data_IF_838011750520
#
_entry.id   IF_838011750520
#
_cell.length_a   1.000
_cell.length_b   1.000
_cell.length_c   1.000
_cell.angle_alpha   90.00
_cell.angle_beta   90.00
_cell.angle_gamma   90.00
#
_symmetry.space_group_name_H-M   'P 1'
#
loop_
_entity.id
_entity.type
_entity.pdbx_description
1 polymer ?
#
# COMPACT_ATOMS: atom_id res chain seq x y z
N UNK A 1 15.59 14.03 -7.72
CA UNK A 1 14.91 13.20 -6.86
C UNK A 1 13.86 13.82 -6.20
N UNK A 2 12.61 13.18 -5.78
CA UNK A 2 11.17 13.58 -5.19
C UNK A 2 11.26 13.83 -3.65
N UNK A 3 10.95 14.72 -2.74
CA UNK A 3 11.19 15.18 -1.77
C UNK A 3 9.84 14.81 -1.31
N UNK A 4 10.18 14.23 -0.18
CA UNK A 4 9.07 13.99 0.98
C UNK A 4 7.95 14.81 1.15
N UNK A 5 6.72 14.75 0.64
CA UNK A 5 5.60 15.90 1.04
C UNK A 5 4.74 15.66 2.32
N UNK A 6 4.16 16.16 3.32
CA UNK A 6 3.33 15.70 4.17
C UNK A 6 1.63 15.96 4.06
N UNK A 7 1.56 16.96 3.36
CA UNK A 7 0.57 17.36 2.36
C UNK A 7 0.12 16.52 1.22
N UNK A 8 1.12 15.87 0.58
CA UNK A 8 0.46 14.61 -0.38
C UNK A 8 0.24 13.49 0.11
N UNK A 9 0.87 13.10 1.40
CA UNK A 9 0.97 12.23 2.23
C UNK A 9 -0.20 12.29 2.76
N UNK A 10 -1.17 12.97 3.15
CA UNK A 10 -2.13 13.10 3.81
C UNK A 10 -3.28 13.33 2.59
N UNK A 11 -3.48 13.66 1.74
CA UNK A 11 -3.78 13.40 -0.02
C UNK A 11 -4.15 12.01 0.28
N UNK A 12 -3.12 11.38 0.41
CA UNK A 12 -2.97 9.94 -0.08
C UNK A 12 -4.01 9.14 0.77
N UNK A 13 -3.89 9.38 1.97
CA UNK A 13 -4.49 9.04 3.18
C UNK A 13 -5.79 8.93 2.78
N UNK A 14 -6.51 10.61 2.97
CA UNK A 14 -7.53 10.48 2.52
C UNK A 14 -8.97 10.09 1.43
N UNK A 15 -7.90 9.48 0.50
CA UNK A 15 -8.10 9.28 -0.91
C UNK A 15 -8.21 7.79 -0.59
N UNK A 16 -7.45 6.86 0.32
CA UNK A 16 -7.44 5.67 0.51
C UNK A 16 -9.06 5.44 1.42
N UNK A 17 -8.97 6.86 2.50
CA UNK A 17 -10.09 6.00 3.72
C UNK A 17 -11.31 5.97 2.82
N UNK A 18 -11.28 7.57 1.73
CA UNK A 18 -12.90 7.38 1.05
C UNK A 18 -12.61 6.16 -0.04
N UNK A 19 -11.91 5.69 -0.13
CA UNK A 19 -12.04 4.52 -1.18
C UNK A 19 -12.59 2.98 -0.12
N UNK A 20 -12.05 3.09 1.01
CA UNK A 20 -12.84 2.14 1.75
C UNK A 20 -14.33 2.46 2.16
N UNK A 21 -14.22 4.30 2.56
CA UNK A 21 -15.88 4.24 3.05
C UNK A 21 -16.83 4.27 1.88
N UNK A 22 -16.60 4.45 0.27
CA UNK A 22 -17.36 4.61 -0.58
C UNK A 22 -17.69 3.21 -1.38
N UNK A 23 -16.30 2.36 -0.95
CA UNK A 23 -16.47 1.09 -1.43
C UNK A 23 -15.74 1.20 -2.78
N UNK A 24 -14.64 1.31 -3.48
CA UNK A 24 -14.48 1.33 -4.75
C UNK A 24 -13.11 1.20 -5.10
N UNK A 25 -12.89 1.12 -6.37
CA UNK A 25 -11.46 0.64 -6.33
C UNK A 25 -11.19 1.35 -7.83
N UNK A 26 -11.10 2.93 -7.97
CA UNK A 26 -10.51 3.38 -9.30
C UNK A 26 -10.02 4.84 -8.60
N UNK A 27 -9.51 5.48 -9.55
CA UNK A 27 -9.23 7.29 -9.65
C UNK A 27 -9.77 7.97 -9.09
N UNK A 28 -11.07 7.90 -9.77
CA UNK A 28 -11.97 8.51 -9.59
C UNK A 28 -13.14 7.96 -8.59
N UNK A 29 -13.66 9.08 -7.98
CA UNK A 29 -14.76 8.44 -6.27
C UNK A 29 -16.05 8.18 -7.72
N UNK A 30 -16.83 7.81 -6.43
CA UNK A 30 -18.46 7.59 -7.00
C UNK A 30 -19.29 8.46 -7.15
N UNK A 31 -18.79 9.33 -6.19
CA UNK A 31 -19.19 11.42 -6.03
C UNK A 31 -18.56 12.15 -7.24
N UNK A 32 -18.00 11.44 -7.93
CA UNK A 32 -17.53 12.24 -8.93
C UNK A 32 -16.18 13.15 -8.55
N UNK A 33 -15.38 12.68 -6.99
CA UNK A 33 -14.53 13.30 -6.95
C UNK A 33 -12.77 12.86 -7.70
N UNK A 34 -11.81 13.64 -7.67
CA UNK A 34 -11.00 13.39 -8.44
C UNK A 34 -9.63 12.96 -7.75
N UNK A 35 -8.35 12.65 -7.93
CA UNK A 35 -7.11 12.74 -7.12
C UNK A 35 -6.69 14.14 -6.76
N UNK A 36 -7.23 14.98 -7.60
CA UNK A 36 -7.09 16.39 -7.28
C UNK A 36 -7.81 17.10 -6.48
N UNK A 37 -8.87 16.65 -6.19
CA UNK A 37 -9.47 17.42 -4.85
C UNK A 37 -9.46 16.83 -3.14
N UNK A 38 -8.36 15.95 -3.73
CA UNK A 38 -7.58 15.57 -2.54
C UNK A 38 -6.35 15.95 -2.08
N UNK A 39 -5.73 16.45 -3.16
CA UNK A 39 -4.15 17.09 -2.93
C UNK A 39 -5.18 18.32 -2.55
N UNK A 40 -5.82 19.30 -3.03
CA UNK A 40 -6.35 20.29 -3.17
C UNK A 40 -6.76 20.74 -1.62
N UNK A 41 -7.69 19.12 -1.16
CA UNK A 41 -7.93 19.30 -0.03
C UNK A 41 -7.40 19.44 1.53
N UNK A 42 -6.01 18.86 1.13
CA UNK A 42 -4.78 18.86 2.15
C UNK A 42 -4.00 20.24 2.02
N UNK A 43 -4.77 21.02 1.61
CA UNK A 43 -4.21 22.63 0.84
C UNK A 43 -2.71 22.54 0.75
N UNK A 44 -2.40 21.57 -0.65
CA UNK A 44 -1.34 21.51 -1.59
C UNK A 44 -1.87 21.95 -2.86
N UNK A 45 -1.63 22.91 -3.36
CA UNK A 45 -1.40 23.83 -4.36
C UNK A 45 -0.76 23.35 -5.36
N UNK A 46 -0.81 23.16 -6.72
CA UNK A 46 0.16 22.06 -7.43
C UNK A 46 -0.11 22.80 -8.93
N UNK A 47 1.19 22.82 -9.74
CA UNK A 47 1.37 23.01 -10.97
C UNK A 47 1.54 21.66 -11.78
N UNK A 48 1.96 20.73 -10.94
CA UNK A 48 1.47 19.07 -11.51
C UNK A 48 0.85 18.76 -10.58
N UNK A 49 0.58 17.48 -10.99
CA UNK A 49 0.06 16.37 -9.65
C UNK A 49 0.01 15.23 -10.31
N UNK A 50 0.17 13.86 -9.73
CA UNK A 50 0.02 12.62 -10.33
C UNK A 50 -0.40 11.22 -9.08
N UNK A 51 -0.83 10.88 -9.73
CA UNK A 51 -1.61 9.54 -8.54
C UNK A 51 -0.90 8.23 -9.11
N UNK A 52 -0.31 7.21 -8.50
CA UNK A 52 -0.48 5.46 -8.55
C UNK A 52 -0.96 4.57 -7.22
N UNK A 53 -2.18 4.04 -7.78
CA UNK A 53 -2.79 2.94 -6.64
C UNK A 53 -2.34 1.90 -6.95
N UNK A 54 -1.92 1.07 -5.48
CA UNK A 54 -1.79 -0.14 -5.97
C UNK A 54 -2.63 -0.95 -4.59
N UNK A 55 -3.32 -2.21 -4.44
CA UNK A 55 -3.55 -3.35 -3.46
C UNK A 55 -3.24 -4.43 -3.65
N UNK A 56 -3.20 -5.28 -2.33
CA UNK A 56 -2.91 -6.47 -2.18
C UNK A 56 -1.89 -6.75 -2.46
N UNK A 57 -0.60 -6.13 -2.45
CA UNK A 57 0.72 -6.63 -2.50
C UNK A 57 1.07 -7.20 -1.14
N UNK A 58 1.81 -8.18 -1.57
CA UNK A 58 2.55 -8.80 0.10
C UNK A 58 3.76 -8.23 0.03
N UNK A 59 4.41 -7.07 -0.21
CA UNK A 59 6.04 -6.77 -0.10
C UNK A 59 5.83 -5.32 -1.01
N UNK A 60 6.46 -4.31 -0.67
CA UNK A 60 6.47 -3.27 -1.12
C UNK A 60 7.13 -2.93 -2.07
N UNK A 61 8.23 -3.61 -2.52
CA UNK A 61 9.57 -3.82 -3.57
C UNK A 61 8.21 -4.55 -4.81
N UNK A 62 7.20 -6.02 -4.42
CA UNK A 62 6.48 -5.87 -5.37
C UNK A 62 5.71 -4.38 -5.97
N UNK A 63 5.43 -3.57 -5.00
CA UNK A 63 4.41 -2.51 -5.50
C UNK A 63 5.56 -1.89 -6.66
N UNK A 64 6.02 -1.24 -6.36
CA UNK A 64 7.17 -0.56 -7.16
C UNK A 64 8.06 -1.29 -8.73
N UNK A 65 7.63 -2.65 -8.73
CA UNK A 65 8.09 -3.48 -9.72
C UNK A 65 7.15 -3.47 -10.68
N UNK A 66 5.91 -3.70 -10.10
CA UNK A 66 4.60 -3.39 -10.80
C UNK A 66 4.65 -2.17 -11.47
N UNK A 67 4.57 -0.96 -10.81
CA UNK A 67 4.50 0.37 -11.17
C UNK A 67 5.27 0.55 -12.37
N UNK A 68 6.74 0.14 -12.45
CA UNK A 68 7.73 -0.02 -13.37
C UNK A 68 7.28 -0.60 -14.24
N UNK A 69 7.14 -1.95 -14.14
CA UNK A 69 6.76 -2.78 -15.51
C UNK A 69 5.27 -2.35 -16.10
N UNK A 70 4.53 -1.29 -15.88
CA UNK A 70 3.13 -0.62 -16.77
C UNK A 70 3.85 1.21 -17.10
N UNK A 71 3.72 1.18 -18.51
CA UNK A 71 3.84 2.03 -18.99
C UNK A 71 3.41 3.62 -18.15
N UNK A 72 2.13 3.81 -17.99
CA UNK A 72 1.32 5.13 -17.30
C UNK A 72 1.94 4.86 -15.86
N UNK A 73 2.23 3.93 -14.84
CA UNK A 73 2.47 4.18 -13.93
C UNK A 73 4.25 4.47 -13.58
N UNK A 74 4.92 3.78 -14.43
CA UNK A 74 6.40 4.64 -14.80
C UNK A 74 6.63 5.42 -15.28
N UNK A 75 5.55 5.93 -16.05
CA UNK A 75 5.39 7.30 -16.71
C UNK A 75 5.55 8.77 -15.11
N UNK A 76 4.69 8.34 -14.26
CA UNK A 76 4.39 8.94 -13.20
C UNK A 76 5.64 8.95 -12.37
N UNK A 77 6.14 7.94 -12.04
CA UNK A 77 7.63 7.85 -11.21
C UNK A 77 8.59 8.77 -11.86
N UNK A 78 8.40 8.78 -13.38
CA UNK A 78 9.93 9.08 -13.90
C UNK A 78 9.82 10.68 -14.11
N UNK A 79 8.44 10.86 -14.38
CA UNK A 79 8.11 12.00 -14.24
C UNK A 79 9.17 13.08 -13.89
N UNK A 80 9.63 14.09 -14.75
CA UNK A 80 10.81 15.07 -14.19
C UNK A 80 10.24 16.34 -13.79
N UNK A 81 9.16 16.57 -14.13
CA UNK A 81 8.23 17.80 -13.38
C UNK A 81 7.58 17.74 -11.88
N UNK A 82 7.94 16.31 -11.21
CA UNK A 82 6.94 15.83 -10.42
C UNK A 82 8.67 16.59 -9.35
N UNK A 83 8.40 17.58 -8.21
CA UNK A 83 9.37 17.65 -7.03
C UNK A 83 9.40 16.98 -6.28
N UNK A 84 7.95 16.54 -5.74
CA UNK A 84 7.97 16.13 -4.18
C UNK A 84 6.91 14.72 -4.34
N UNK A 85 6.84 13.72 -3.83
CA UNK A 85 6.09 12.82 -3.29
C UNK A 85 5.37 12.88 -1.94
N UNK A 86 3.42 12.46 -1.93
CA UNK A 86 3.63 11.32 -0.37
C UNK A 86 3.11 10.03 -0.73
N UNK A 87 2.44 9.14 0.48
CA UNK A 87 2.27 8.14 0.55
C UNK A 87 1.25 7.73 1.90
N UNK A 88 -0.06 6.96 1.39
CA UNK A 88 -0.50 6.27 2.29
C UNK A 88 -0.40 4.54 2.09
N UNK A 89 -0.51 3.60 3.49
CA UNK A 89 -0.52 2.53 2.83
C UNK A 89 -1.68 2.58 4.63
N UNK A 90 -2.93 2.01 3.93
CA UNK A 90 -4.33 1.89 4.90
C UNK A 90 -4.88 0.22 4.44
N UNK A 91 -4.78 -0.34 5.94
CA UNK A 91 -6.23 -1.56 5.80
C UNK A 91 -7.07 -1.16 5.92
N UNK A 92 -7.97 -1.86 5.26
CA UNK A 92 -9.10 -1.58 5.74
C UNK A 92 -10.48 -2.56 4.85
N UNK A 93 -11.63 -2.44 4.91
CA UNK A 93 -12.30 -3.50 3.81
C UNK A 93 -13.15 -3.24 2.29
N UNK A 94 -12.59 -3.71 1.75
CA UNK A 94 -13.31 -3.56 0.23
C UNK A 94 -14.06 -4.28 -0.25
N UNK A 95 -15.37 -4.42 -1.02
CA UNK A 95 -15.97 -5.44 -1.34
C UNK A 95 -15.65 -6.72 -0.55
N UNK A 96 -16.00 -6.44 0.59
CA UNK A 96 -16.18 -7.30 1.81
C UNK A 96 -14.86 -7.79 2.03
N UNK A 97 -13.69 -7.88 1.21
CA UNK A 97 -12.36 -8.33 1.47
C UNK A 97 -11.33 -7.42 2.11
N UNK A 98 -10.91 -8.04 3.34
CA UNK A 98 -9.51 -7.40 3.82
C UNK A 98 -8.54 -6.89 2.74
N UNK A 99 -8.34 -5.87 2.43
CA UNK A 99 -7.52 -5.02 1.39
C UNK A 99 -6.44 -4.12 2.23
N UNK A 100 -5.37 -4.17 1.44
CA UNK A 100 -4.32 -3.05 1.85
C UNK A 100 -4.30 -1.99 0.98
N UNK A 101 -4.27 -0.97 0.92
CA UNK A 101 -4.45 -0.04 -0.57
C UNK A 101 -2.66 0.73 -0.05
N UNK A 102 -2.38 0.96 -1.14
CA UNK A 102 -0.82 1.94 -0.95
C UNK A 102 -1.23 2.90 -1.95
N UNK A 103 -1.10 4.42 -2.07
CA UNK A 103 -1.60 5.50 -2.57
C UNK A 103 -0.15 6.26 -2.46
N UNK A 104 0.08 6.43 -4.32
CA UNK A 104 1.49 7.58 -4.07
C UNK A 104 0.97 8.56 -5.05
N UNK A 105 1.04 9.95 -4.28
CA UNK A 105 0.83 11.09 -4.94
C UNK A 105 2.27 11.84 -5.37
N UNK A 106 2.04 12.45 -6.66
CA UNK A 106 3.30 12.92 -6.67
C UNK A 106 2.72 14.55 -6.89
N UNK A 107 3.74 15.46 -7.14
CA UNK A 107 3.38 16.69 -7.11
C UNK A 107 4.20 17.67 -7.49
N UNK A 108 4.55 19.11 -7.99
CA UNK A 108 5.25 20.44 -7.76
C UNK A 108 4.37 21.37 -7.21
N UNK A 109 4.82 22.18 -6.41
CA UNK A 109 4.19 22.83 -6.00
C UNK A 109 3.81 24.21 -6.84
N UNK A 110 2.62 24.91 -7.12
CA UNK A 110 2.34 26.15 -7.41
C UNK A 110 3.33 27.29 -6.87
N UNK A 111 4.23 27.51 -7.20
CA UNK A 111 5.34 28.90 -7.11
C UNK A 111 4.41 29.68 -7.13
N UNK A 112 3.94 30.48 -5.52
CA UNK A 112 3.17 31.67 -5.92
C UNK A 112 3.98 32.86 -6.31
N UNK A 113 4.06 33.82 -6.98
CA UNK A 113 4.59 34.95 -6.70
C UNK A 113 4.39 35.35 -5.44
N UNK A 114 5.07 35.18 -4.00
CA UNK A 114 4.62 36.02 -2.65
C UNK A 114 5.93 37.10 -3.71
N UNK A 115 4.76 38.40 -3.93
CA UNK A 115 5.53 39.78 -3.67
C UNK A 115 5.51 39.66 -2.34
N UNK A 116 6.41 40.30 -1.55
CA UNK A 116 6.91 40.54 0.09
C UNK A 116 5.53 41.78 -0.31
N UNK A 117 4.91 41.46 0.42
CA UNK A 117 3.91 42.79 1.45
C UNK A 117 4.79 42.87 2.31
N UNK A 118 5.65 44.33 2.69
CA UNK A 118 6.06 44.35 3.83
C UNK A 118 5.32 44.58 5.28
N UNK A 119 5.46 43.73 5.98
CA UNK A 119 4.51 43.61 7.09
C UNK A 119 4.47 44.78 7.82
N UNK A 120 3.51 46.27 7.87
CA UNK A 120 4.03 46.89 8.89
C UNK A 120 3.88 46.46 10.32
N UNK A 121 5.01 46.45 11.10
CA UNK A 121 4.70 46.06 12.28
C UNK A 121 3.83 47.26 13.13
N UNK A 122 2.70 46.66 13.33
CA UNK A 122 1.56 47.24 14.79
C UNK A 122 1.97 46.53 15.83
N UNK A 123 3.36 47.21 16.55
CA UNK A 123 3.58 46.69 17.89
C UNK A 123 2.12 46.97 18.69
N UNK A 124 1.51 45.95 19.28
CA UNK A 124 0.75 45.94 20.47
C UNK A 124 1.26 44.95 21.29
N UNK A 125 1.53 45.12 21.67
CA UNK A 125 1.96 43.54 23.06
C UNK A 125 0.76 43.85 24.07
N UNK A 126 -0.48 43.14 23.82
CA UNK A 126 -0.77 42.67 25.10
C UNK A 126 -0.51 42.07 26.10
N UNK A 127 0.31 42.29 27.31
CA UNK A 127 0.79 41.34 28.15
C UNK A 127 -0.46 40.36 28.56
N UNK A 128 -1.19 39.10 27.89
CA UNK A 128 -1.71 38.48 28.83
C UNK A 128 -0.90 37.13 29.51
N UNK A 129 -1.17 37.05 30.70
CA UNK A 129 -0.74 36.13 31.66
C UNK A 129 -0.57 34.78 31.35
N UNK A 130 0.72 34.13 31.40
CA UNK A 130 0.79 32.68 30.87
C UNK A 130 0.69 31.85 32.02
N UNK A 131 -0.28 31.48 32.52
CA UNK A 131 -0.95 30.57 32.97
C UNK A 131 0.13 29.16 32.94
N UNK A 132 1.03 28.91 33.76
CA UNK A 132 2.14 27.84 33.38
C UNK A 132 1.62 26.96 33.83
N UNK A 133 0.52 26.23 33.29
CA UNK A 133 -0.52 24.55 33.61
C UNK A 133 0.51 23.47 33.45
N UNK A 134 1.17 22.80 34.17
CA UNK A 134 2.07 21.72 33.54
C UNK A 134 1.08 20.77 32.62
N UNK A 135 1.40 21.22 31.56
CA UNK A 135 0.95 19.90 30.70
C UNK A 135 1.29 18.28 30.89
N UNK A 136 1.03 17.52 31.37
CA UNK A 136 1.54 16.19 31.54
C UNK A 136 1.49 15.45 30.13
N UNK A 137 2.80 14.87 29.93
CA UNK A 137 3.09 14.51 28.66
C UNK A 137 2.81 12.64 28.91
N UNK A 138 1.73 12.37 28.79
CA UNK A 138 0.70 11.33 28.66
C UNK A 138 1.53 10.65 27.46
N UNK A 139 2.56 9.67 28.04
CA UNK A 139 3.83 8.75 27.47
C UNK A 139 3.03 8.23 26.35
N UNK A 140 3.04 8.31 25.26
CA UNK A 140 2.61 7.63 24.10
C UNK A 140 3.21 6.49 24.29
N UNK A 141 2.19 5.27 24.60
CA UNK A 141 2.06 4.07 24.83
C UNK A 141 2.57 3.54 23.36
N UNK A 142 4.17 3.32 23.37
CA UNK A 142 4.46 2.43 22.05
C UNK A 142 3.63 1.29 21.60
N UNK A 143 2.87 1.20 20.51
CA UNK A 143 2.23 0.35 20.02
C UNK A 143 3.01 -0.43 19.65
N UNK A 144 3.59 -1.78 20.25
CA UNK A 144 3.86 -2.98 20.05
C UNK A 144 3.69 -3.33 18.50
N UNK A 145 4.07 -3.48 17.54
CA UNK A 145 3.86 -3.61 16.40
C UNK A 145 3.05 -5.26 16.41
N UNK A 146 1.73 -4.64 16.12
CA UNK A 146 0.57 -6.43 16.37
C UNK A 146 1.20 -6.76 15.30
N UNK A 147 1.43 -8.11 15.12
CA UNK A 147 1.85 -9.31 14.08
C UNK A 147 1.15 -9.38 13.62
N UNK A 148 0.95 -8.51 12.18
CA UNK A 148 -0.11 -8.78 11.03
C UNK A 148 -0.78 -10.44 10.72
N UNK A 149 -1.84 -10.42 11.77
CA UNK A 149 -2.24 -12.33 11.42
C UNK A 149 -2.53 -12.96 9.84
N UNK A 150 -2.70 -11.65 9.32
CA UNK A 150 -2.92 -12.08 7.81
C UNK A 150 -1.33 -12.93 7.41
N UNK A 151 -0.30 -12.06 7.67
CA UNK A 151 1.16 -12.51 7.25
C UNK A 151 1.56 -13.69 7.66
N UNK A 152 0.91 -13.63 9.12
CA UNK A 152 1.63 -14.88 10.19
C UNK A 152 0.58 -16.12 9.16
N UNK A 153 -0.76 -16.34 8.99
CA UNK A 153 -1.75 -16.98 8.40
C UNK A 153 -1.08 -17.99 7.52
N UNK A 154 -0.80 -16.47 6.31
CA UNK A 154 0.02 -16.85 5.02
C UNK A 154 1.28 -17.35 4.96
N UNK A 155 2.60 -17.16 5.69
CA UNK A 155 3.02 -17.92 5.40
C UNK A 155 3.25 -19.22 6.42
N UNK A 156 2.41 -19.73 7.23
CA UNK A 156 2.09 -20.66 8.05
C UNK A 156 1.44 -21.77 6.41
N UNK A 157 0.63 -21.32 5.65
CA UNK A 157 -0.22 -22.10 5.03
C UNK A 157 0.82 -22.43 3.71
N UNK A 158 2.00 -21.42 3.40
CA UNK A 158 3.36 -21.24 2.68
C UNK A 158 4.02 -22.85 2.97
N UNK A 159 4.24 -22.80 4.54
CA UNK A 159 5.51 -23.78 5.19
C UNK A 159 4.59 -25.08 5.07
N UNK A 160 3.29 -25.04 5.26
CA UNK A 160 2.53 -26.75 5.53
C UNK A 160 2.44 -27.00 4.19
N UNK A 161 2.21 -26.12 2.84
CA UNK A 161 2.12 -26.75 1.78
C UNK A 161 3.16 -27.18 0.96
N UNK A 162 4.66 -26.68 1.48
CA UNK A 162 5.74 -26.71 1.12
C UNK A 162 6.15 -27.99 1.57
N UNK A 163 5.77 -28.16 3.01
CA UNK A 163 6.17 -29.63 3.84
C UNK A 163 5.46 -30.31 2.85
N UNK A 164 3.89 -30.56 3.06
CA UNK A 164 3.00 -31.47 1.82
C UNK A 164 3.69 -31.65 0.57
N UNK A 165 4.24 -30.83 -0.01
CA UNK A 165 4.76 -31.29 -1.21
C UNK A 165 5.92 -32.00 -0.96
N UNK A 166 6.98 -31.62 -0.07
CA UNK A 166 8.11 -32.30 -0.16
C UNK A 166 8.20 -33.78 0.86
N UNK A 167 6.88 -34.06 1.28
CA UNK A 167 6.50 -34.97 1.72
C UNK A 167 5.77 -36.22 0.58
N UNK A 168 4.74 -35.72 -0.03
CA UNK A 168 4.74 -36.29 -1.54
C UNK A 168 6.13 -36.36 -2.65
N UNK A 169 6.51 -35.59 -2.36
CA UNK A 169 8.00 -36.00 -3.50
C UNK A 169 8.58 -37.26 -2.73
N UNK A 170 9.11 -37.32 -1.30
CA UNK A 170 9.91 -38.01 -0.83
C UNK A 170 8.70 -39.74 -1.02
N UNK A 171 7.37 -39.42 -0.48
CA UNK A 171 6.83 -40.80 -0.92
C UNK A 171 6.89 -41.71 -2.38
N UNK A 172 6.99 -40.44 -3.33
CA UNK A 172 7.30 -40.72 -4.59
C UNK A 172 8.57 -41.60 -4.46
N UNK A 173 9.63 -40.78 -4.35
CA UNK A 173 11.43 -41.12 -4.68
C UNK A 173 11.16 -43.08 -4.42
N UNK A 174 10.11 -43.09 -2.71
CA UNK A 174 10.42 -44.46 -1.81
C UNK A 174 10.15 -45.04 -2.99
N UNK A 175 8.08 -45.28 -3.31
CA UNK A 175 7.87 -45.84 -4.19
C UNK A 175 8.37 -46.20 -5.36
N UNK A 176 9.15 -45.01 -5.88
CA UNK A 176 10.16 -45.48 -7.14
C UNK A 176 11.32 -46.39 -6.92
N UNK A 177 11.73 -46.30 -5.64
CA UNK A 177 13.36 -46.89 -5.75
C UNK A 177 12.73 -48.63 -4.95
N UNK A 178 11.77 -48.54 -4.47
CA UNK A 178 11.77 -49.97 -3.91
C UNK A 178 10.95 -50.74 -4.32
N UNK A 179 10.37 -50.34 -6.12
CA UNK A 179 9.69 -50.85 -6.74
C UNK A 179 7.99 -51.93 -6.04
N UNK A 180 7.78 -50.90 -5.39
CA UNK A 180 6.47 -50.71 -4.65
C UNK A 180 5.47 -50.77 -5.85
N UNK A 181 4.96 -52.01 -6.46
CA UNK A 181 3.44 -51.65 -6.71
C UNK A 181 2.49 -51.18 -6.50
N UNK A 182 2.45 -50.08 -6.35
CA UNK A 182 1.00 -49.30 -5.89
C UNK A 182 -0.05 -49.38 -7.07
N UNK A 183 -1.02 -50.34 -7.04
CA UNK A 183 -2.33 -50.53 -7.48
C UNK A 183 -3.43 -49.04 -7.86
N UNK A 184 -2.74 -48.27 -7.73
CA UNK A 184 -3.81 -46.49 -7.98
C UNK A 184 -2.44 -45.64 -8.51
N UNK A 185 -2.74 -45.84 -9.63
CA UNK A 185 -1.89 -44.20 -10.46
C UNK A 185 -2.25 -43.10 -10.26
N UNK A 186 -2.62 -42.77 -8.86
CA UNK A 186 -3.44 -41.64 -8.57
C UNK A 186 -2.52 -40.61 -7.84
N UNK A 187 -0.96 -41.19 -7.71
CA UNK A 187 0.23 -40.02 -7.05
C UNK A 187 0.40 -38.76 -7.47
N UNK A 188 0.62 -39.26 -9.16
CA UNK A 188 1.20 -38.25 -9.86
C UNK A 188 -0.12 -37.29 -9.98
N UNK A 189 -0.91 -37.79 -9.91
CA UNK A 189 -2.39 -36.60 -10.06
C UNK A 189 -2.89 -35.76 -9.06
N UNK A 190 -2.25 -36.60 -7.24
CA UNK A 190 -2.45 -35.55 -6.42
C UNK A 190 -1.06 -34.62 -6.48
N UNK A 191 0.22 -35.61 -6.92
CA UNK A 191 1.36 -34.27 -7.32
C UNK A 191 1.13 -33.40 -7.48
N UNK A 192 0.58 -33.22 -9.28
CA UNK A 192 0.12 -32.27 -9.49
C UNK A 192 -1.34 -31.67 -9.46
N UNK A 193 -2.57 -31.82 -8.74
CA UNK A 193 -3.29 -31.42 -8.01
C UNK A 193 -2.65 -30.40 -7.14
N UNK A 194 -1.90 -30.38 -5.82
CA UNK A 194 -1.02 -29.62 -5.14
C UNK A 194 -0.50 -28.63 -6.38
N UNK A 195 0.36 -28.64 -7.26
CA UNK A 195 0.89 -27.55 -7.59
C UNK A 195 0.42 -26.60 -8.35
N UNK A 196 -1.24 -27.40 -8.62
CA UNK A 196 -1.90 -26.09 -9.61
C UNK A 196 -1.99 -25.71 -8.10
N UNK A 197 -2.71 -26.34 -7.04
CA UNK A 197 -3.39 -25.38 -6.32
C UNK A 197 -2.29 -24.18 -5.63
N UNK A 198 -1.07 -24.81 -5.32
CA UNK A 198 0.28 -23.63 -5.02
C UNK A 198 0.41 -22.46 -6.08
N UNK A 199 0.13 -22.98 -6.90
CA UNK A 199 0.11 -22.12 -8.44
C UNK A 199 -0.94 -21.15 -8.58
N UNK A 200 -2.12 -21.23 -8.21
CA UNK A 200 -3.16 -21.06 -7.89
C UNK A 200 -3.35 -20.09 -6.59
N UNK A 201 -2.58 -20.38 -5.92
CA UNK A 201 -2.71 -19.93 -4.56
C UNK A 201 -1.49 -18.38 -4.86
N UNK A 202 -0.60 -18.29 -5.33
CA UNK A 202 0.68 -17.82 -5.85
C UNK A 202 -0.23 -16.87 -6.81
N UNK A 203 -0.67 -16.96 -7.86
CA UNK A 203 -1.46 -16.10 -8.44
C UNK A 203 -2.47 -15.27 -7.86
N UNK A 204 -3.19 -15.65 -6.80
CA UNK A 204 -4.15 -14.89 -6.29
C UNK A 204 -3.53 -14.13 -5.22
N UNK A 205 -2.39 -14.18 -4.90
CA UNK A 205 -1.09 -13.01 -4.06
C UNK A 205 -0.80 -12.26 -4.64
N UNK A 206 -1.38 -11.96 -6.21
CA UNK A 206 -0.18 -10.93 -7.21
C UNK A 206 -1.49 -9.58 -7.00
N UNK A 207 -0.84 -8.59 -6.10
CA UNK A 207 -1.42 -7.59 -6.19
C UNK A 207 -1.95 -7.00 -7.57
N UNK A 208 -2.37 -5.79 -7.20
CA UNK A 208 -2.97 -4.85 -8.46
C UNK A 208 -3.03 -3.59 -8.44
N UNK A 209 -2.62 -2.99 -9.83
CA UNK A 209 -2.46 -1.60 -9.73
C UNK A 209 -3.42 -0.97 -11.18
N UNK A 210 -3.85 0.56 -10.74
CA UNK A 210 -4.57 1.22 -11.54
C UNK A 210 -4.23 2.29 -11.23
#
# INVERSE_FOLDING_TARGET
>A
SLVLNSALSLAAQKKAENMFQANYWSHYAPDGKTPWDFILGANYKYEYAGENLAKNFLFSNGVVDAWMNSSTHRENILKKEYTEVGYAIVNGTLNGEQTTLVIQMFGTPLVGTFTPQPVQANETIQNIPIENKPQQILAQKTVQPKINAFNFTFNLNVIFMTFLLLALALDFYFASKLNVIRIAGKNTAHFLFIIFILMGLFISTIGTII
#
